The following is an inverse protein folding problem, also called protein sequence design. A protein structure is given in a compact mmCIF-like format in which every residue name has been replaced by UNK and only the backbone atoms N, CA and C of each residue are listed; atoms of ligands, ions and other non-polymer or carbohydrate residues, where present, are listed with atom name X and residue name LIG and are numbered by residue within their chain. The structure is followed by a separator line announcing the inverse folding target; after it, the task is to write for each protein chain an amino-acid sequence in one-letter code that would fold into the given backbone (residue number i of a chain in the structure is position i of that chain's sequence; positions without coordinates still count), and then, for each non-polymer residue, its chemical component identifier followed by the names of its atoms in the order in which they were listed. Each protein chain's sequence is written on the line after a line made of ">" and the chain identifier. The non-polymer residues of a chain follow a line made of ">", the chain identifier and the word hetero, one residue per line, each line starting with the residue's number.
data_IF_593436363487
#
_entry.id   IF_593436363487
#
_cell.length_a   1.000
_cell.length_b   1.000
_cell.length_c   1.000
_cell.angle_alpha   90.00
_cell.angle_beta   90.00
_cell.angle_gamma   90.00
#
_symmetry.space_group_name_H-M   'P 1'
#
loop_
_entity.id
_entity.type
_entity.pdbx_description
1 polymer ?
#
# COMPACT_ATOMS: atom_id res chain seq x y z
N UNK A 1 -26.97 4.19 19.69
CA UNK A 1 -26.82 4.38 18.14
C UNK A 1 -25.52 3.88 17.75
N UNK A 2 -25.08 2.58 17.55
CA UNK A 2 -23.82 1.62 17.06
C UNK A 2 -23.24 2.31 15.74
N UNK A 3 -22.60 3.63 16.14
CA UNK A 3 -22.12 3.69 14.49
C UNK A 3 -20.77 3.25 13.94
N UNK A 4 -20.37 1.81 14.14
CA UNK A 4 -20.03 0.74 13.19
C UNK A 4 -20.90 0.27 12.37
N UNK A 5 -21.90 -0.09 12.54
CA UNK A 5 -23.08 -0.23 11.33
C UNK A 5 -22.98 0.68 10.54
N UNK A 6 -22.80 1.70 10.54
CA UNK A 6 -23.29 2.68 9.37
C UNK A 6 -21.90 2.93 8.23
N UNK A 7 -20.42 2.37 9.03
CA UNK A 7 -19.48 2.59 8.36
C UNK A 7 -18.84 1.16 7.78
N UNK A 8 -19.80 -0.36 8.24
CA UNK A 8 -19.53 -1.26 7.60
C UNK A 8 -20.19 -1.08 6.31
N UNK A 9 -21.36 -0.67 6.41
CA UNK A 9 -22.33 -0.47 5.05
C UNK A 9 -21.52 0.34 3.86
N UNK A 10 -20.91 1.44 4.21
CA UNK A 10 -20.25 2.57 3.25
C UNK A 10 -18.64 1.46 2.91
N UNK A 11 -17.93 0.95 3.83
CA UNK A 11 -16.49 0.24 3.87
C UNK A 11 -17.34 -1.07 2.81
N UNK A 12 -18.38 -1.81 2.89
CA UNK A 12 -18.61 -2.91 1.91
C UNK A 12 -19.10 -2.19 0.18
N UNK A 13 -20.03 -1.33 0.54
CA UNK A 13 -20.00 -0.53 -0.79
C UNK A 13 -19.10 -0.13 -2.14
N UNK A 14 -17.77 0.26 -1.13
CA UNK A 14 -16.71 0.37 -1.60
C UNK A 14 -15.73 -0.34 -2.29
N UNK A 15 -15.82 -1.33 -1.40
CA UNK A 15 -15.04 -2.70 -1.62
C UNK A 15 -15.75 -3.66 -3.00
N UNK A 16 -17.06 -3.67 -3.02
CA UNK A 16 -17.79 -4.36 -3.42
C UNK A 16 -18.15 -3.45 -5.17
N UNK A 17 -17.57 -2.51 -5.19
CA UNK A 17 -17.96 -1.59 -6.63
C UNK A 17 -16.93 -1.32 -7.35
N UNK A 18 -15.30 -1.49 -6.67
CA UNK A 18 -14.23 -1.32 -7.35
C UNK A 18 -13.46 -2.48 -6.72
N UNK A 19 -12.69 -2.97 -8.35
CA UNK A 19 -11.68 -3.92 -8.35
C UNK A 19 -10.12 -3.51 -7.25
N UNK A 20 -10.06 -4.62 -6.08
CA UNK A 20 -9.19 -4.50 -5.50
C UNK A 20 -7.51 -5.14 -5.84
N UNK A 21 -6.59 -4.01 -6.14
CA UNK A 21 -5.19 -4.74 -6.06
C UNK A 21 -4.54 -4.32 -4.69
N UNK A 22 -4.00 -4.87 -3.97
CA UNK A 22 -3.12 -5.32 -3.07
C UNK A 22 -1.77 -5.67 -3.10
N UNK A 23 -0.80 -4.47 -2.80
CA UNK A 23 0.81 -4.96 -3.19
C UNK A 23 1.10 -4.73 -1.85
N UNK A 24 1.97 -6.11 -1.59
CA UNK A 24 3.11 -6.36 -0.31
C UNK A 24 3.95 -7.36 -0.70
N UNK A 25 5.25 -6.77 0.11
CA UNK A 25 6.57 -7.72 -0.59
C UNK A 25 6.06 -9.03 -0.06
N UNK A 26 5.55 -9.40 1.03
CA UNK A 26 5.65 -11.21 1.03
C UNK A 26 3.28 -11.28 0.77
N UNK A 27 3.43 -11.11 -0.10
CA UNK A 27 1.93 -11.31 -0.39
C UNK A 27 1.55 -12.72 -0.81
N UNK A 28 2.57 -13.45 -1.38
CA UNK A 28 2.59 -14.73 -1.23
C UNK A 28 2.12 -16.01 -0.36
N UNK A 29 2.61 -15.09 1.16
CA UNK A 29 2.47 -15.85 2.36
C UNK A 29 1.46 -15.44 3.13
N UNK A 30 1.03 -14.25 3.06
CA UNK A 30 -0.15 -13.55 3.53
C UNK A 30 -1.41 -14.16 2.88
N UNK A 31 -1.64 -13.91 1.50
CA UNK A 31 -2.97 -14.46 1.23
C UNK A 31 -3.25 -16.13 1.46
N UNK A 32 -2.13 -16.53 1.39
CA UNK A 32 -2.09 -18.49 1.35
C UNK A 32 -3.04 -18.62 3.03
N UNK A 33 -2.70 -17.97 3.63
CA UNK A 33 -3.92 -17.59 5.23
C UNK A 33 -4.88 -16.53 5.44
N UNK A 34 -4.77 -15.71 4.93
CA UNK A 34 -5.72 -14.34 5.17
C UNK A 34 -6.83 -14.82 5.06
N UNK A 35 -7.55 -15.35 4.47
CA UNK A 35 -9.02 -15.35 4.49
C UNK A 35 -9.72 -17.09 5.69
N UNK A 36 -8.55 -17.77 6.01
CA UNK A 36 -8.51 -18.40 6.98
C UNK A 36 -8.47 -17.77 8.52
N UNK A 37 -7.42 -16.71 8.88
CA UNK A 37 -7.61 -15.66 9.72
C UNK A 37 -8.57 -14.76 9.75
N UNK A 38 -9.36 -14.44 9.14
CA UNK A 38 -10.53 -14.13 8.61
C UNK A 38 -11.56 -13.94 9.66
N UNK A 39 -12.02 -15.33 8.51
CA UNK A 39 -13.06 -16.38 9.28
C UNK A 39 -12.64 -16.41 10.82
N UNK A 40 -11.81 -16.73 11.35
CA UNK A 40 -11.46 -17.42 12.74
C UNK A 40 -11.19 -16.44 13.79
N UNK A 41 -11.34 -14.80 13.11
CA UNK A 41 -11.81 -13.87 13.41
C UNK A 41 -13.06 -13.20 14.09
N UNK A 42 -13.33 -12.72 15.63
CA UNK A 42 -14.93 -12.45 15.95
C UNK A 42 -15.09 -11.22 15.31
N UNK A 43 -14.50 -10.22 15.20
CA UNK A 43 -14.34 -9.21 14.47
C UNK A 43 -14.14 -8.60 12.75
N UNK A 44 -14.19 -10.17 11.80
CA UNK A 44 -13.39 -9.92 10.62
C UNK A 44 -13.85 -11.28 9.83
N UNK A 45 -14.56 -12.04 10.56
CA UNK A 45 -15.22 -13.24 10.04
C UNK A 45 -16.42 -12.86 8.74
N UNK A 46 -17.00 -11.73 9.13
CA UNK A 46 -17.88 -10.99 8.14
C UNK A 46 -18.12 -10.57 6.94
N UNK A 47 -16.81 -9.88 6.84
CA UNK A 47 -15.84 -9.50 5.41
C UNK A 47 -14.89 -10.76 5.31
N UNK A 48 -14.57 -11.76 5.41
CA UNK A 48 -13.93 -12.92 4.87
C UNK A 48 -13.99 -13.55 3.36
N UNK A 49 -14.96 -13.11 3.10
CA UNK A 49 -15.11 -13.62 1.62
C UNK A 49 -14.49 -12.40 1.07
N UNK A 50 -14.54 -11.20 0.97
CA UNK A 50 -13.88 -10.18 0.16
C UNK A 50 -12.85 -10.43 -0.04
N UNK A 51 -11.98 -11.15 1.07
CA UNK A 51 -10.17 -11.40 0.47
C UNK A 51 -10.18 -11.86 -0.60
N UNK A 52 -11.21 -12.92 -1.30
CA UNK A 52 -10.98 -13.29 -2.78
C UNK A 52 -11.27 -12.75 -3.69
N UNK A 53 -11.59 -11.61 -3.31
CA UNK A 53 -11.76 -10.42 -4.47
C UNK A 53 -10.81 -9.07 -4.68
N UNK A 54 -10.04 -9.58 -3.48
CA UNK A 54 -8.47 -8.66 -3.64
C UNK A 54 -8.06 -9.78 -4.10
N UNK A 55 -6.94 -9.02 -5.41
CA UNK A 55 -5.87 -9.29 -6.14
C UNK A 55 -4.36 -8.90 -5.46
N UNK A 56 -3.70 -9.93 -4.88
CA UNK A 56 -2.78 -9.61 -4.49
C UNK A 56 -1.37 -10.32 -5.13
N UNK A 57 -0.46 -8.76 -5.13
CA UNK A 57 0.84 -8.31 -5.91
C UNK A 57 1.78 -8.05 -4.90
N UNK A 58 3.06 -8.46 -5.65
CA UNK A 58 4.50 -8.13 -5.04
C UNK A 58 4.85 -7.50 -6.11
N UNK A 59 5.61 -5.67 -5.40
CA UNK A 59 6.20 -5.07 -6.07
C UNK A 59 7.29 -5.80 -6.87
N UNK A 60 7.63 -4.88 -8.06
CA UNK A 60 8.71 -5.84 -9.50
C UNK A 60 10.26 -5.79 -8.57
N UNK A 61 10.28 -4.83 -8.12
CA UNK A 61 12.00 -5.26 -6.92
C UNK A 61 11.73 -6.30 -6.30
N UNK A 62 10.78 -6.89 -5.49
CA UNK A 62 10.64 -7.88 -4.27
C UNK A 62 9.97 -9.05 -4.98
N UNK A 63 9.19 -9.44 -6.05
CA UNK A 63 9.04 -10.27 -6.39
C UNK A 63 10.06 -11.43 -7.02
N UNK A 64 11.33 -11.17 -7.57
CA UNK A 64 12.66 -11.35 -7.65
C UNK A 64 13.08 -12.16 -6.70
N UNK A 65 12.71 -11.69 -5.91
CA UNK A 65 13.02 -12.11 -4.60
C UNK A 65 12.72 -13.59 -3.72
N UNK A 66 11.27 -14.20 -4.78
CA UNK A 66 10.25 -14.90 -4.02
C UNK A 66 10.82 -15.98 -5.13
N UNK A 67 9.80 -17.78 -4.79
CA UNK A 67 9.92 -18.37 -5.55
C UNK A 67 9.47 -18.14 -7.49
N UNK A 68 10.39 -18.92 -8.54
CA UNK A 68 9.51 -18.76 -9.26
C UNK A 68 8.75 -18.26 -9.83
N UNK A 69 7.86 -19.37 -9.50
CA UNK A 69 5.90 -19.24 -9.93
C UNK A 69 5.71 -17.73 -9.38
N UNK A 70 6.05 -17.44 -8.16
CA UNK A 70 5.48 -16.01 -7.56
C UNK A 70 5.86 -14.63 -8.74
N UNK A 71 6.74 -15.05 -9.79
CA UNK A 71 6.84 -14.27 -10.79
C UNK A 71 5.52 -14.16 -11.67
N UNK A 72 4.96 -14.87 -11.98
CA UNK A 72 3.93 -15.23 -12.54
C UNK A 72 2.39 -15.20 -12.07
N UNK A 73 2.38 -15.73 -10.81
CA UNK A 73 1.20 -15.38 -9.90
C UNK A 73 0.80 -13.85 -8.87
N UNK A 74 2.05 -13.70 -8.83
CA UNK A 74 2.06 -11.98 -7.91
C UNK A 74 2.70 -11.05 -8.64
N UNK A 75 3.82 -11.22 -9.74
CA UNK A 75 4.49 -10.25 -10.26
C UNK A 75 3.08 -8.96 -11.16
N UNK A 76 3.06 -7.88 -10.74
CA UNK A 76 2.28 -7.10 -11.02
C UNK A 76 2.03 -6.70 -12.76
N UNK A 77 3.76 -7.10 -13.61
CA UNK A 77 3.65 -6.77 -14.73
C UNK A 77 2.80 -8.05 -15.25
N UNK A 78 2.19 -8.72 -14.56
CA UNK A 78 1.19 -9.97 -15.41
C UNK A 78 -0.22 -9.75 -14.49
N UNK A 79 -0.22 -8.62 -14.21
CA UNK A 79 -1.69 -8.53 -13.87
C UNK A 79 -2.45 -7.52 -14.59
N UNK A 80 -3.74 -7.91 -15.04
CA UNK A 80 -4.43 -7.45 -16.30
C UNK A 80 -5.58 -6.18 -15.30
N UNK A 81 -5.36 -5.03 -15.99
CA UNK A 81 -5.83 -3.80 -15.62
C UNK A 81 -4.52 -3.06 -14.26
N UNK A 82 -3.59 -3.82 -14.11
CA UNK A 82 -2.61 -3.11 -13.10
C UNK A 82 -1.34 -2.17 -13.86
N UNK A 83 -1.24 -1.00 -13.64
CA UNK A 83 -0.22 -0.80 -14.29
C UNK A 83 1.31 -1.30 -14.44
N UNK A 84 2.12 -0.93 -14.93
CA UNK A 84 3.49 -1.46 -14.72
C UNK A 84 4.13 -0.69 -13.39
N UNK A 85 4.46 -0.73 -12.34
CA UNK A 85 4.99 0.12 -11.46
C UNK A 85 6.35 -0.55 -10.82
N UNK A 86 7.23 -0.22 -10.06
CA UNK A 86 8.18 -0.71 -9.06
C UNK A 86 7.72 -1.06 -8.18
N UNK A 87 6.67 -0.65 -7.67
CA UNK A 87 5.87 -1.33 -6.38
C UNK A 87 6.87 -0.59 -4.66
N UNK A 88 8.32 -0.56 -4.72
CA UNK A 88 8.73 0.46 -4.04
C UNK A 88 8.47 1.82 -3.21
N UNK A 89 7.22 2.70 -3.88
CA UNK A 89 7.29 3.93 -3.98
C UNK A 89 6.71 4.33 -2.54
N UNK A 90 6.05 3.47 -1.54
CA UNK A 90 5.85 4.12 -0.09
C UNK A 90 7.37 3.42 0.78
N UNK A 91 8.25 2.98 -0.20
CA UNK A 91 9.75 3.07 0.59
C UNK A 91 10.39 3.95 -0.08
N UNK A 92 10.35 4.85 -0.97
CA UNK A 92 11.66 5.87 -1.80
C UNK A 92 10.95 6.26 -0.35
N UNK A 93 10.74 7.21 0.14
CA UNK A 93 10.13 7.87 1.65
C UNK A 93 11.34 7.11 3.08
N UNK A 94 11.67 6.29 3.05
CA UNK A 94 12.79 6.04 4.27
C UNK A 94 13.78 6.45 4.71
N UNK A 95 14.63 7.04 3.31
CA UNK A 95 15.39 8.08 3.32
C UNK A 95 15.26 9.19 4.37
N UNK A 96 14.15 9.24 3.84
CA UNK A 96 13.77 10.81 4.71
C UNK A 96 13.35 10.54 5.98
N UNK A 97 12.67 9.90 6.41
CA UNK A 97 11.79 8.86 8.03
C UNK A 97 13.18 8.73 8.33
N UNK A 98 14.17 8.28 7.94
CA UNK A 98 15.49 7.66 8.60
C UNK A 98 16.02 8.47 9.30
N UNK A 99 15.66 9.69 8.68
CA UNK A 99 16.57 10.73 9.06
C UNK A 99 16.33 11.44 10.30
N UNK A 100 14.78 11.51 10.88
CA UNK A 100 14.16 12.12 11.50
C UNK A 100 13.78 10.71 12.64
N UNK A 101 14.26 9.57 12.51
CA UNK A 101 13.96 8.36 13.30
C UNK A 101 15.02 8.85 14.49
N UNK A 102 16.08 9.25 14.71
CA UNK A 102 16.83 9.31 15.94
C UNK A 102 16.57 9.91 16.98
N UNK A 103 15.71 11.61 15.85
CA UNK A 103 14.99 12.53 17.10
C UNK A 103 13.63 11.99 17.85
N UNK A 104 13.20 11.39 16.92
CA UNK A 104 11.56 11.23 17.19
C UNK A 104 11.60 10.02 18.75
N UNK A 105 12.75 9.63 18.97
CA UNK A 105 13.23 8.42 19.73
C UNK A 105 12.69 9.27 21.14
N UNK A 106 13.09 10.52 21.47
CA UNK A 106 13.25 10.81 22.59
C UNK A 106 12.30 11.66 22.65
N UNK A 107 11.48 12.45 21.77
CA UNK A 107 10.01 12.95 22.13
C UNK A 107 8.92 12.10 22.66
N UNK A 108 8.45 13.06 23.44
CA UNK A 108 6.48 12.43 24.14
C UNK A 108 5.92 12.20 23.07
N UNK A 109 5.23 11.33 23.11
CA UNK A 109 3.98 10.59 22.16
C UNK A 109 3.35 11.28 21.48
N UNK A 110 2.83 12.77 21.35
CA UNK A 110 2.11 13.39 20.99
C UNK A 110 3.02 13.99 20.05
N UNK A 111 3.98 14.80 20.40
CA UNK A 111 5.13 15.77 19.86
C UNK A 111 5.47 14.33 18.48
N UNK A 112 6.04 12.65 19.14
CA UNK A 112 6.59 12.01 18.25
C UNK A 112 5.95 11.81 17.22
N UNK A 113 4.46 11.67 17.42
CA UNK A 113 3.23 11.70 16.32
C UNK A 113 3.49 13.32 15.14
N UNK A 114 3.35 13.78 16.05
CA UNK A 114 3.07 15.31 14.80
C UNK A 114 3.97 15.34 14.09
N UNK A 115 5.64 14.94 14.93
CA UNK A 115 6.75 14.86 13.90
C UNK A 115 6.92 14.10 12.39
N UNK A 116 6.59 13.12 12.86
CA UNK A 116 6.18 11.95 11.68
C UNK A 116 5.57 12.23 10.88
N UNK A 117 3.81 12.50 11.15
CA UNK A 117 3.35 13.11 10.20
C UNK A 117 3.55 14.39 9.55
N UNK A 118 4.19 15.39 10.13
CA UNK A 118 4.75 16.63 9.55
C UNK A 118 5.73 16.07 8.56
N UNK A 119 6.56 15.16 8.64
CA UNK A 119 7.64 14.63 7.66
C UNK A 119 7.08 13.99 6.55
N UNK A 120 6.16 13.10 6.87
CA UNK A 120 5.48 12.42 5.98
C UNK A 120 4.37 13.20 5.03
N UNK A 121 3.81 14.43 5.94
CA UNK A 121 3.32 15.46 4.90
C UNK A 121 3.85 15.94 3.69
N UNK A 122 4.86 16.81 4.51
CA UNK A 122 5.94 17.36 3.80
C UNK A 122 6.43 16.86 2.26
N UNK A 123 7.02 15.31 2.42
CA UNK A 123 7.55 14.63 1.85
C UNK A 123 6.26 14.41 0.44
N UNK A 124 4.82 14.51 0.56
CA UNK A 124 3.96 14.37 -0.12
C UNK A 124 3.21 15.61 -0.76
N UNK A 125 3.48 16.73 -0.35
CA UNK A 125 3.45 17.98 -0.22
C UNK A 125 4.45 18.12 -1.88
N UNK A 126 6.16 18.17 -1.42
CA UNK A 126 7.30 18.07 -2.13
C UNK A 126 6.66 17.15 -3.64
N UNK A 127 6.09 15.88 -4.02
CA UNK A 127 6.07 15.21 -4.99
C UNK A 127 5.24 16.07 -5.92
N UNK A 128 3.99 16.50 -5.08
CA UNK A 128 2.69 17.62 -5.52
C UNK A 128 3.40 18.66 -6.56
N UNK A 129 3.66 19.42 -5.52
CA UNK A 129 4.65 20.74 -6.13
C UNK A 129 5.64 20.34 -7.10
N UNK A 130 6.65 19.24 -7.43
CA UNK A 130 7.42 19.22 -8.76
C UNK A 130 7.37 18.20 -9.54
N UNK A 131 5.33 17.50 -9.58
CA UNK A 131 4.91 16.82 -10.60
C UNK A 131 5.40 17.83 -11.81
N UNK A 132 4.79 18.80 -11.87
CA UNK A 132 4.58 19.78 -12.71
C UNK A 132 5.60 19.69 -13.61
N UNK A 133 7.28 20.24 -13.25
CA UNK A 133 8.27 19.88 -14.06
C UNK A 133 9.08 18.76 -13.71
N UNK A 134 8.68 17.90 -13.50
CA UNK A 134 8.99 16.58 -13.60
C UNK A 134 8.48 16.06 -14.79
N UNK A 135 6.78 16.36 -14.88
CA UNK A 135 6.43 15.96 -16.44
C UNK A 135 6.27 16.53 -17.35
N UNK A 136 6.86 17.93 -17.11
CA UNK A 136 7.46 18.90 -18.04
C UNK A 136 9.03 18.55 -18.94
N UNK A 137 9.86 17.95 -17.93
CA UNK A 137 10.94 17.45 -18.26
C UNK A 137 11.18 16.38 -19.03
N UNK A 138 9.96 15.45 -18.81
CA UNK A 138 10.00 14.42 -19.71
C UNK A 138 9.78 14.29 -20.73
N UNK A 139 8.52 15.12 -20.98
CA UNK A 139 7.87 15.59 -22.59
C UNK A 139 8.52 16.10 -23.60
N UNK A 140 10.10 17.19 -23.01
CA UNK A 140 11.21 17.19 -23.58
C UNK A 140 12.35 16.79 -23.72
N UNK A 141 12.03 15.23 -23.51
CA UNK A 141 13.51 14.71 -22.92
C UNK A 141 13.34 13.69 -24.22
N UNK A 142 12.40 13.54 -24.85
CA UNK A 142 12.07 12.35 -26.16
C UNK A 142 11.99 13.15 -27.49
N UNK A 143 12.76 14.22 -27.91
CA UNK A 143 13.21 14.93 -28.58
C UNK A 143 14.61 15.03 -29.11
#
# INVERSE_FOLDING_TARGET
>A
MDRRKGADVQFRLALDAIDQVVTYDIACEYYAKIKARFRASPDLADVAEMVDRIRWGIPALHVTGHKADCTYLFGTAYMDCVGHFHGETAEAYWPSANRIGGHARQMNNGHRQDTLIGNANDWNWKKIVKMRAFLWSMAWAQD
#
